data_IF_781785548718
#
_entry.id   IF_781785548718
#
_cell.length_a   1.000
_cell.length_b   1.000
_cell.length_c   1.000
_cell.angle_alpha   90.00
_cell.angle_beta   90.00
_cell.angle_gamma   90.00
#
_symmetry.space_group_name_H-M   'P 1'
#
loop_
_entity.id
_entity.type
_entity.pdbx_description
1 polymer ?
#
# COMPACT_ATOMS: atom_id res chain seq x y z
N UNK A 1 6.96 -30.03 -30.22
CA UNK A 1 7.66 -29.14 -28.38
C UNK A 1 7.02 -29.44 -27.56
N UNK A 2 7.43 -30.69 -26.85
CA UNK A 2 6.96 -31.32 -25.48
C UNK A 2 6.97 -29.94 -24.38
N UNK A 3 6.34 -29.60 -23.79
CA UNK A 3 6.59 -28.32 -22.88
C UNK A 3 6.65 -28.86 -21.75
N UNK A 4 8.12 -29.02 -21.12
CA UNK A 4 9.05 -29.55 -19.79
C UNK A 4 7.46 -29.35 -18.80
N UNK A 5 7.33 -29.97 -18.15
CA UNK A 5 6.46 -30.03 -16.76
C UNK A 5 6.62 -28.93 -16.12
N UNK A 6 5.80 -28.06 -15.39
CA UNK A 6 6.09 -26.61 -14.89
C UNK A 6 6.47 -27.29 -13.55
N UNK A 7 7.37 -26.57 -12.98
CA UNK A 7 7.70 -26.64 -11.30
C UNK A 7 6.54 -26.41 -10.19
N UNK A 8 6.66 -27.15 -9.13
CA UNK A 8 5.36 -26.83 -8.38
C UNK A 8 5.13 -25.23 -8.35
N UNK A 9 6.19 -24.13 -8.16
CA UNK A 9 6.76 -23.07 -7.96
C UNK A 9 5.61 -22.18 -9.21
N UNK A 10 6.02 -22.63 -10.00
CA UNK A 10 5.29 -22.18 -12.01
C UNK A 10 4.28 -22.54 -11.80
N UNK A 11 3.44 -23.17 -11.38
CA UNK A 11 2.09 -24.03 -11.41
C UNK A 11 1.26 -22.88 -10.28
N UNK A 12 2.32 -22.97 -8.99
CA UNK A 12 1.17 -21.72 -8.34
C UNK A 12 1.38 -20.25 -8.35
N UNK A 13 2.12 -19.88 -9.11
CA UNK A 13 2.37 -18.29 -9.86
C UNK A 13 0.85 -18.80 -11.02
N UNK A 14 0.82 -19.24 -11.87
CA UNK A 14 0.07 -19.11 -12.96
C UNK A 14 -1.37 -19.54 -12.31
N UNK A 15 -1.64 -20.62 -11.14
CA UNK A 15 -3.06 -20.27 -10.16
C UNK A 15 -3.22 -18.75 -9.61
N UNK A 16 -2.53 -18.70 -8.80
CA UNK A 16 -2.51 -17.07 -8.28
C UNK A 16 -2.83 -15.86 -9.52
N UNK A 17 -2.64 -16.43 -10.62
CA UNK A 17 -2.52 -14.94 -11.45
C UNK A 17 -4.08 -15.89 -12.46
N UNK A 18 -4.28 -16.57 -11.99
CA UNK A 18 -5.74 -17.32 -12.39
C UNK A 18 -6.56 -16.49 -11.88
N UNK A 19 -6.20 -16.94 -10.26
CA UNK A 19 -7.29 -16.11 -9.24
C UNK A 19 -7.63 -14.74 -9.51
N UNK A 20 -6.41 -13.72 -9.53
CA UNK A 20 -6.13 -12.52 -10.10
C UNK A 20 -7.32 -11.98 -10.96
N UNK A 21 -6.80 -12.69 -12.34
CA UNK A 21 -7.36 -12.55 -13.47
C UNK A 21 -9.24 -12.50 -13.50
N UNK A 22 -9.65 -13.94 -12.65
CA UNK A 22 -10.94 -14.01 -12.49
C UNK A 22 -11.72 -13.12 -11.57
N UNK A 23 -11.10 -12.51 -10.46
CA UNK A 23 -11.47 -11.19 -10.03
C UNK A 23 -11.63 -9.78 -10.86
N UNK A 24 -10.76 -9.44 -11.81
CA UNK A 24 -10.07 -8.50 -12.11
C UNK A 24 -11.09 -7.73 -13.23
N UNK A 25 -11.96 -8.70 -13.83
CA UNK A 25 -13.28 -7.94 -14.45
C UNK A 25 -14.25 -7.63 -13.98
N UNK A 26 -14.63 -8.21 -13.09
CA UNK A 26 -16.35 -7.82 -12.25
C UNK A 26 -15.97 -7.18 -11.24
N UNK A 27 -15.18 -6.89 -10.21
CA UNK A 27 -14.78 -6.77 -8.40
C UNK A 27 -14.34 -5.79 -8.91
N UNK A 28 -14.49 -4.35 -7.45
CA UNK A 28 -13.82 -3.28 -7.82
C UNK A 28 -14.35 -2.17 -6.09
N UNK A 29 -13.50 -1.24 -5.62
CA UNK A 29 -14.23 -0.88 -4.38
C UNK A 29 -15.02 0.48 -4.88
N UNK A 30 -16.32 0.76 -4.50
CA UNK A 30 -17.12 1.60 -5.18
C UNK A 30 -16.58 2.94 -4.88
N UNK A 31 -15.88 3.29 -3.89
CA UNK A 31 -15.59 4.78 -3.84
C UNK A 31 -13.84 4.75 -4.32
N UNK A 32 -12.83 3.93 -4.45
CA UNK A 32 -11.62 4.27 -4.80
C UNK A 32 -11.48 3.86 -6.54
N UNK A 33 -12.16 2.87 -6.67
CA UNK A 33 -12.33 2.14 -7.87
C UNK A 33 -13.19 3.25 -9.17
N UNK A 34 -14.01 3.68 -8.06
CA UNK A 34 -15.05 4.38 -9.34
C UNK A 34 -14.27 5.93 -9.64
N UNK A 35 -13.33 6.18 -8.55
CA UNK A 35 -12.53 7.23 -8.97
C UNK A 35 -11.44 7.12 -10.42
N UNK A 36 -10.94 6.03 -10.05
CA UNK A 36 -9.92 5.23 -11.21
C UNK A 36 -10.20 5.28 -12.12
N UNK A 37 -11.54 4.93 -12.05
CA UNK A 37 -12.13 4.58 -13.69
C UNK A 37 -12.59 6.09 -14.34
N UNK A 38 -12.82 6.98 -13.30
CA UNK A 38 -12.98 8.45 -14.39
C UNK A 38 -11.85 9.50 -14.21
N UNK A 39 -11.02 9.12 -13.36
CA UNK A 39 -9.73 9.78 -13.81
C UNK A 39 -8.88 9.33 -14.77
N UNK A 40 -8.88 8.02 -15.07
CA UNK A 40 -8.23 7.75 -16.49
C UNK A 40 -9.11 7.86 -17.31
N UNK A 41 -10.30 8.13 -17.56
CA UNK A 41 -10.70 8.95 -18.63
C UNK A 41 -10.39 10.42 -18.76
N UNK A 42 -10.44 11.11 -17.68
CA UNK A 42 -10.58 12.65 -17.48
C UNK A 42 -8.90 12.83 -18.01
N UNK A 43 -7.97 11.95 -17.63
CA UNK A 43 -6.49 12.61 -17.45
C UNK A 43 -6.27 11.81 -18.76
N UNK A 44 -6.86 10.80 -19.98
CA UNK A 44 -6.57 11.01 -21.12
C UNK A 44 -7.25 11.88 -22.04
N UNK A 45 -8.34 12.72 -21.81
CA UNK A 45 -8.66 14.10 -22.42
C UNK A 45 -7.77 15.26 -21.90
N UNK A 46 -6.57 14.87 -21.22
CA UNK A 46 -5.93 16.29 -21.10
C UNK A 46 -6.05 16.74 -19.40
N UNK A 47 -7.28 16.19 -18.79
CA UNK A 47 -7.66 16.84 -17.68
C UNK A 47 -6.19 16.79 -16.61
N UNK A 48 -6.48 17.19 -15.56
CA UNK A 48 -5.60 16.97 -14.44
C UNK A 48 -6.13 15.52 -13.02
N UNK A 49 -5.40 14.57 -12.52
CA UNK A 49 -5.50 13.47 -11.95
C UNK A 49 -6.39 14.06 -10.46
N UNK A 50 -5.83 15.28 -10.49
CA UNK A 50 -6.25 16.05 -8.50
C UNK A 50 -7.49 16.82 -8.56
N UNK A 51 -8.03 16.82 -10.31
CA UNK A 51 -9.31 17.64 -10.24
C UNK A 51 -10.40 17.54 -9.05
N UNK A 52 -11.06 18.49 -8.53
CA UNK A 52 -11.99 18.71 -7.16
C UNK A 52 -13.10 17.73 -7.77
N UNK A 53 -13.52 17.75 -8.75
CA UNK A 53 -14.91 17.74 -9.26
C UNK A 53 -14.99 16.55 -10.61
N UNK A 54 -14.74 15.84 -11.08
CA UNK A 54 -14.64 14.75 -12.20
C UNK A 54 -15.80 14.09 -11.91
N UNK A 55 -16.69 14.55 -13.69
CA UNK A 55 -18.39 14.14 -13.48
C UNK A 55 -18.33 12.79 -13.54
N UNK A 56 -19.45 12.02 -13.88
CA UNK A 56 -19.66 10.36 -14.16
C UNK A 56 -19.63 10.81 -15.70
N UNK A 57 -19.36 9.39 -16.44
CA UNK A 57 -19.12 8.79 -17.56
C UNK A 57 -20.11 7.88 -18.16
N UNK A 58 -20.93 7.87 -18.64
CA UNK A 58 -21.50 7.01 -19.30
C UNK A 58 -20.89 5.80 -19.55
N UNK A 59 -21.58 4.87 -18.86
CA UNK A 59 -20.64 3.05 -19.61
C UNK A 59 -19.26 3.30 -19.13
N UNK A 60 -18.97 4.27 -17.95
CA UNK A 60 -17.76 3.87 -17.15
C UNK A 60 -18.09 3.70 -15.69
N UNK A 61 -18.01 2.38 -14.95
CA UNK A 61 -18.45 2.66 -13.32
C UNK A 61 -20.10 2.75 -13.25
N UNK A 62 -20.59 3.22 -12.56
CA UNK A 62 -21.76 2.84 -11.60
C UNK A 62 -22.51 5.04 -11.27
N UNK A 63 -23.64 5.31 -11.81
CA UNK A 63 -23.69 6.55 -11.35
C UNK A 63 -23.77 6.78 -9.82
N UNK A 64 -23.21 6.11 -9.39
CA UNK A 64 -23.50 6.07 -7.74
C UNK A 64 -23.10 7.81 -7.04
N UNK A 65 -21.90 7.84 -7.68
CA UNK A 65 -21.53 9.89 -7.58
C UNK A 65 -21.92 10.15 -8.61
N UNK A 66 -22.92 11.69 -8.70
CA UNK A 66 -22.54 13.02 -9.72
C UNK A 66 -20.98 13.12 -10.13
N UNK A 67 -20.34 13.75 -8.71
CA UNK A 67 -19.16 13.54 -8.69
C UNK A 67 -17.96 12.98 -8.40
N UNK A 68 -17.25 12.80 -8.65
CA UNK A 68 -15.88 12.10 -7.84
C UNK A 68 -14.84 12.94 -7.70
N UNK A 69 -14.03 13.04 -6.48
CA UNK A 69 -12.78 14.06 -6.42
C UNK A 69 -11.73 13.27 -7.12
N UNK A 70 -10.65 14.39 -7.60
CA UNK A 70 -9.05 13.51 -8.19
C UNK A 70 -8.54 12.53 -7.72
N UNK A 71 -7.76 11.88 -8.00
CA UNK A 71 -7.08 11.33 -6.46
C UNK A 71 -6.04 12.13 -5.68
N UNK A 72 -5.83 11.76 -4.52
CA UNK A 72 -4.88 12.29 -3.59
C UNK A 72 -3.82 11.63 -3.73
N UNK A 73 -3.24 11.09 -5.14
CA UNK A 73 -1.95 10.22 -5.13
C UNK A 73 -0.74 11.87 -6.21
N UNK A 74 0.59 11.73 -6.23
CA UNK A 74 1.39 12.18 -7.07
C UNK A 74 0.63 11.55 -8.54
N UNK A 75 0.86 12.28 -9.78
CA UNK A 75 0.44 11.71 -10.87
C UNK A 75 0.33 10.67 -11.74
N UNK A 76 1.47 9.87 -10.88
CA UNK A 76 2.00 8.71 -11.72
C UNK A 76 0.44 7.50 -11.65
N UNK A 77 0.12 7.71 -10.77
CA UNK A 77 -1.26 6.22 -10.88
C UNK A 77 -2.11 6.82 -11.93
N UNK A 78 -2.79 8.01 -12.06
CA UNK A 78 -3.51 9.15 -13.17
C UNK A 78 -3.13 8.80 -14.27
N UNK A 79 -1.61 8.86 -14.95
CA UNK A 79 -1.19 8.45 -16.01
C UNK A 79 -1.37 6.66 -16.60
N UNK A 80 -1.17 6.01 -14.89
CA UNK A 80 -1.36 4.69 -15.44
C UNK A 80 -2.70 4.16 -15.99
N UNK A 81 -4.15 5.25 -15.22
CA UNK A 81 -4.72 4.81 -15.41
C UNK A 81 -5.66 5.23 -16.82
N UNK A 82 -5.09 6.76 -16.90
CA UNK A 82 -4.77 7.19 -18.14
C UNK A 82 -4.72 6.34 -19.62
N UNK A 83 -3.78 5.70 -19.33
CA UNK A 83 -2.80 4.46 -20.20
C UNK A 83 -3.86 3.50 -20.51
N UNK A 84 -5.01 3.04 -19.19
CA UNK A 84 -5.44 1.45 -19.34
C UNK A 84 -6.74 1.87 -20.63
N UNK A 85 -7.47 3.38 -19.52
CA UNK A 85 -8.20 4.06 -20.83
C UNK A 85 -8.10 3.96 -22.34
N UNK A 86 -6.76 4.33 -22.57
CA UNK A 86 -6.29 4.78 -24.19
C UNK A 86 -6.13 3.31 -24.88
N UNK A 87 -5.99 2.52 -23.99
CA UNK A 87 -5.62 0.87 -24.35
C UNK A 87 -7.08 0.04 -24.12
N UNK A 88 -7.90 0.49 -23.49
CA UNK A 88 -9.16 -0.04 -23.48
C UNK A 88 -10.19 0.89 -24.78
N UNK A 89 -9.88 1.95 -25.41
CA UNK A 89 -9.95 2.65 -26.47
C UNK A 89 -10.13 2.26 -27.78
N UNK A 90 -8.55 1.47 -28.06
CA UNK A 90 -8.10 0.83 -29.31
C UNK A 90 -8.84 -0.53 -29.33
N UNK A 91 -9.59 -1.18 -27.87
CA UNK A 91 -10.26 -2.40 -28.20
C UNK A 91 -11.20 -2.19 -27.28
N UNK A 92 -12.39 -2.01 -27.80
CA UNK A 92 -13.30 -1.41 -26.82
C UNK A 92 -14.57 -2.30 -26.97
N UNK A 93 -13.86 -3.94 -26.35
CA UNK A 93 -14.60 -5.45 -26.25
C UNK A 93 -15.83 -5.11 -25.09
N UNK A 94 -15.56 -4.38 -24.02
CA UNK A 94 -16.30 -4.54 -22.89
C UNK A 94 -16.23 -3.47 -21.50
N UNK A 95 -16.92 -2.63 -21.03
CA UNK A 95 -16.11 -1.96 -19.73
C UNK A 95 -15.49 -2.54 -18.56
N UNK A 96 -15.73 -4.03 -18.49
CA UNK A 96 -15.16 -5.26 -18.04
C UNK A 96 -13.77 -5.07 -18.19
N UNK A 97 -13.45 -5.48 -19.33
CA UNK A 97 -12.26 -5.11 -20.56
C UNK A 97 -11.85 -3.90 -19.81
N UNK A 98 -11.84 -2.73 -19.47
CA UNK A 98 -11.29 -1.51 -18.99
C UNK A 98 -10.64 -2.06 -17.29
N UNK A 99 -12.00 -2.62 -16.59
CA UNK A 99 -11.34 -3.00 -15.15
C UNK A 99 -10.51 -3.62 -15.15
N UNK A 100 -10.32 -4.57 -16.06
CA UNK A 100 -9.43 -5.75 -16.35
C UNK A 100 -7.82 -5.08 -16.55
N UNK A 101 -7.77 -4.59 -17.58
CA UNK A 101 -6.75 -3.37 -17.94
C UNK A 101 -6.29 -2.76 -16.49
N UNK A 102 -6.96 -2.04 -16.02
CA UNK A 102 -6.52 -1.18 -14.67
C UNK A 102 -5.83 -1.61 -14.03
N UNK A 103 -6.85 -3.05 -13.29
CA UNK A 103 -6.20 -3.63 -12.31
C UNK A 103 -4.55 -4.55 -12.88
N UNK A 104 -4.65 -4.84 -14.19
CA UNK A 104 -3.63 -5.82 -14.52
C UNK A 104 -1.93 -5.04 -14.06
N UNK A 105 -2.34 -3.35 -13.86
CA UNK A 105 -0.63 -2.88 -13.49
C UNK A 105 -0.41 -3.43 -11.79
N UNK A 106 -1.20 -2.93 -10.94
CA UNK A 106 -1.16 -3.95 -9.50
C UNK A 106 -0.99 -5.59 -9.20
N UNK A 107 -1.86 -6.24 -10.42
CA UNK A 107 -1.48 -7.28 -10.61
C UNK A 107 0.28 -7.98 -10.93
N UNK A 108 0.27 -7.21 -12.24
CA UNK A 108 2.32 -7.32 -12.42
C UNK A 108 2.99 -6.41 -10.94
N UNK A 109 2.76 -5.38 -10.34
CA UNK A 109 3.36 -5.39 -9.05
C UNK A 109 3.35 -6.18 -8.41
N UNK A 110 2.00 -6.91 -7.84
CA UNK A 110 2.51 -8.60 -7.40
C UNK A 110 3.29 -9.55 -7.35
N UNK A 111 2.94 -9.56 -9.00
CA UNK A 111 3.89 -10.62 -9.54
C UNK A 111 5.62 -10.19 -9.35
N UNK A 112 5.60 -8.48 -9.77
CA UNK A 112 7.26 -8.11 -9.67
C UNK A 112 7.24 -8.15 -7.82
N UNK A 113 7.19 -8.16 -7.40
CA UNK A 113 7.20 -7.71 -5.77
C UNK A 113 7.64 -9.74 -5.20
N UNK A 114 6.68 -10.36 -5.85
CA UNK A 114 7.22 -12.06 -6.15
C UNK A 114 8.14 -12.56 -5.88
N UNK A 115 8.72 -12.32 -7.23
CA UNK A 115 10.71 -12.26 -8.11
C UNK A 115 11.74 -11.05 -7.63
N UNK A 116 10.76 -10.23 -7.00
CA UNK A 116 12.19 -9.41 -6.51
C UNK A 116 12.61 -10.27 -4.92
N UNK A 117 11.09 -10.43 -3.67
CA UNK A 117 11.69 -11.18 -2.63
C UNK A 117 12.30 -12.71 -3.07
N UNK A 118 11.80 -13.55 -4.32
CA UNK A 118 12.54 -14.47 -4.71
C UNK A 118 14.25 -14.31 -4.96
N UNK A 119 14.94 -13.06 -5.50
CA UNK A 119 15.85 -13.13 -5.88
C UNK A 119 16.80 -12.18 -4.48
N UNK A 120 15.84 -11.93 -3.39
CA UNK A 120 16.25 -10.83 -2.59
C UNK A 120 16.80 -12.41 -1.83
N UNK A 121 16.14 -13.52 -1.53
CA UNK A 121 15.90 -14.02 -0.53
C UNK A 121 17.07 -14.94 -0.86
N UNK A 122 17.26 -15.63 -2.29
CA UNK A 122 17.82 -16.42 -2.65
C UNK A 122 19.30 -16.13 -2.84
N UNK A 123 19.30 -14.45 -3.21
CA UNK A 123 21.26 -14.20 -3.17
C UNK A 123 21.52 -14.21 -1.67
N UNK A 124 20.74 -14.22 -0.69
CA UNK A 124 21.33 -13.76 0.76
C UNK A 124 21.12 -15.76 1.31
N UNK A 125 20.37 -16.12 1.14
CA UNK A 125 20.10 -17.59 1.65
C UNK A 125 21.06 -18.91 0.85
N UNK A 126 21.41 -18.66 -0.38
CA UNK A 126 21.64 -19.56 -1.65
C UNK A 126 20.44 -20.56 -1.68
N UNK A 127 19.45 -20.60 -1.34
CA UNK A 127 18.50 -21.77 -1.10
C UNK A 127 17.13 -21.64 -2.18
N UNK A 128 16.98 -21.77 -2.94
CA UNK A 128 16.52 -21.95 -4.08
C UNK A 128 14.87 -22.12 -3.53
N UNK A 129 14.49 -23.60 -2.95
CA UNK A 129 13.69 -23.94 -2.22
C UNK A 129 12.72 -22.53 -1.08
N UNK A 130 13.53 -22.14 -0.47
CA UNK A 130 13.39 -20.74 0.57
C UNK A 130 12.99 -19.58 0.10
N UNK A 131 13.72 -19.12 -1.37
CA UNK A 131 12.83 -18.19 -1.98
C UNK A 131 11.84 -18.09 -2.64
N UNK A 132 11.30 -19.69 -3.45
CA UNK A 132 10.09 -20.19 -4.06
C UNK A 132 9.07 -19.99 -2.70
N UNK A 133 9.39 -20.43 -1.38
CA UNK A 133 8.39 -20.00 -0.34
C UNK A 133 8.35 -18.71 0.06
N UNK A 134 9.02 -18.06 -0.16
CA UNK A 134 8.72 -16.75 0.41
C UNK A 134 7.95 -15.86 -0.31
N UNK A 135 8.85 -15.89 -1.69
CA UNK A 135 8.16 -15.28 -2.69
C UNK A 135 6.47 -15.83 -3.18
N UNK A 136 6.05 -16.96 -2.53
CA UNK A 136 4.66 -17.65 -2.98
C UNK A 136 4.04 -17.35 -1.74
N UNK A 137 4.63 -17.31 -0.23
CA UNK A 137 3.91 -16.57 0.58
C UNK A 137 3.70 -15.23 0.43
N UNK A 138 3.89 -14.10 -0.25
CA UNK A 138 3.97 -12.82 -0.43
C UNK A 138 2.44 -13.13 -1.83
N UNK A 139 2.89 -13.66 -2.62
CA UNK A 139 1.99 -13.68 -4.03
C UNK A 139 0.61 -14.72 -3.85
N UNK A 140 0.60 -15.65 -2.87
CA UNK A 140 -0.49 -16.55 -2.77
C UNK A 140 -1.28 -16.20 -0.80
N UNK A 141 -0.91 -14.70 -0.76
CA UNK A 141 -1.23 -13.96 0.62
C UNK A 141 -2.79 -13.88 0.18
N UNK A 142 -3.99 -14.05 0.52
CA UNK A 142 -5.44 -13.45 0.22
C UNK A 142 -5.77 -12.37 0.27
N UNK A 143 -4.78 -11.71 1.75
CA UNK A 143 -4.81 -10.03 1.56
C UNK A 143 -4.48 -9.19 0.35
N UNK A 144 -3.53 -9.76 0.18
CA UNK A 144 -2.67 -9.38 -1.27
C UNK A 144 -3.57 -9.32 -2.25
N UNK A 145 -4.13 -10.38 -2.71
CA UNK A 145 -5.06 -11.03 -3.72
C UNK A 145 -6.27 -10.37 -3.77
N UNK A 146 -7.06 -9.71 -2.24
CA UNK A 146 -7.92 -8.53 -2.32
C UNK A 146 -7.41 -7.62 -2.51
N UNK A 147 -6.59 -7.11 -2.21
CA UNK A 147 -6.15 -5.54 -2.47
C UNK A 147 -5.83 -5.29 -3.91
N UNK A 148 -5.28 -5.61 -4.63
CA UNK A 148 -4.79 -5.81 -6.21
C UNK A 148 -5.60 -6.13 -6.66
N UNK A 149 -6.75 -7.01 -6.81
CA UNK A 149 -7.32 -7.56 -7.87
C UNK A 149 -8.87 -7.45 -7.20
N UNK A 150 -9.57 -7.96 -6.12
CA UNK A 150 -10.60 -7.35 -5.97
C UNK A 150 -11.30 -6.11 -5.82
N UNK A 151 -10.39 -5.49 -4.46
CA UNK A 151 -10.34 -3.67 -4.21
C UNK A 151 -9.73 -2.90 -6.15
N UNK A 152 -8.73 -3.50 -6.48
CA UNK A 152 -7.88 -2.64 -7.59
C UNK A 152 -7.10 -1.14 -6.82
N UNK A 153 -6.83 -1.74 -6.00
CA UNK A 153 -5.88 -0.46 -5.54
C UNK A 153 -4.37 -0.89 -5.72
N UNK A 154 -3.17 0.11 -6.31
CA UNK A 154 -2.28 -0.24 -6.69
C UNK A 154 -1.32 -0.02 -5.81
N UNK A 155 -1.24 -0.40 -4.65
CA UNK A 155 0.28 -0.62 -3.37
C UNK A 155 1.02 -1.50 -3.95
N UNK A 156 0.74 -2.55 -4.37
CA UNK A 156 1.93 -3.46 -5.03
C UNK A 156 2.82 -3.04 -6.04
N UNK A 157 2.69 -1.97 -6.41
CA UNK A 157 3.31 -1.10 -7.60
C UNK A 157 4.69 -0.18 -6.82
N UNK A 158 4.43 0.52 -6.18
CA UNK A 158 5.69 1.09 -5.07
C UNK A 158 6.02 -0.06 -3.96
N UNK A 159 5.26 -0.70 -3.85
CA UNK A 159 5.59 -2.31 -2.95
C UNK A 159 7.04 -2.68 -3.64
N UNK A 160 6.76 -2.50 -4.93
CA UNK A 160 7.57 -3.46 -5.73
C UNK A 160 8.97 -2.56 -6.51
N UNK A 161 8.65 -1.51 -6.08
CA UNK A 161 9.61 -0.56 -6.38
C UNK A 161 11.07 -0.25 -5.64
N UNK A 162 10.15 -0.29 -4.39
CA UNK A 162 10.53 -0.26 -3.14
C UNK A 162 11.93 -1.83 -2.67
N UNK A 163 11.02 -3.13 -3.15
CA UNK A 163 11.45 -3.98 -3.16
C UNK A 163 12.86 -3.72 -4.30
N UNK A 164 12.85 -3.34 -5.30
CA UNK A 164 13.77 -3.22 -6.48
C UNK A 164 14.67 -2.56 -5.84
N UNK A 165 15.04 -1.53 -4.86
CA UNK A 165 15.73 -0.40 -4.01
C UNK A 165 16.32 -1.88 -3.37
N UNK A 166 15.62 -2.38 -2.69
CA UNK A 166 16.53 -3.08 -1.98
C UNK A 166 16.97 -4.08 -1.97
N UNK A 167 16.77 -4.60 -3.78
CA UNK A 167 17.45 -5.47 -4.57
C UNK A 167 19.31 -4.63 -4.96
N UNK A 168 18.67 -3.90 -5.49
CA UNK A 168 19.81 -2.97 -6.25
C UNK A 168 20.95 -2.61 -5.11
N UNK A 169 20.41 -1.94 -3.93
CA UNK A 169 21.09 -1.53 -2.83
C UNK A 169 22.64 -3.04 -2.72
N UNK A 170 21.76 -4.12 -2.42
CA UNK A 170 22.29 -5.45 -2.56
C UNK A 170 23.38 -5.64 -3.56
N UNK A 171 23.11 -5.48 -4.66
CA UNK A 171 23.72 -5.86 -5.67
C UNK A 171 24.85 -4.25 -6.06
N UNK A 172 25.08 -3.64 -4.76
CA UNK A 172 26.40 -2.13 -4.92
C UNK A 172 25.42 -1.40 -5.81
N UNK A 173 24.53 -1.17 -6.30
CA UNK A 173 23.88 -0.53 -7.28
C UNK A 173 23.16 1.22 -6.47
N UNK A 174 23.74 1.68 -6.02
CA UNK A 174 22.92 2.53 -4.61
C UNK A 174 22.74 3.64 -5.34
N UNK A 175 22.81 4.53 -6.87
CA UNK A 175 21.81 4.94 -7.54
C UNK A 175 20.79 4.66 -8.25
N UNK A 176 21.22 3.54 -8.70
CA UNK A 176 19.89 3.02 -8.88
C UNK A 176 18.65 2.69 -8.43
N UNK A 177 19.22 1.98 -6.85
CA UNK A 177 18.34 2.03 -5.66
C UNK A 177 17.77 3.48 -5.34
N UNK A 178 18.36 4.77 -5.90
CA UNK A 178 18.03 5.77 -5.23
C UNK A 178 16.54 6.17 -6.14
N UNK A 179 16.78 5.79 -7.40
CA UNK A 179 15.23 6.05 -8.43
C UNK A 179 14.88 5.12 -8.11
N UNK A 180 14.52 3.63 -8.26
CA UNK A 180 13.73 3.34 -7.99
C UNK A 180 12.92 3.30 -6.56
N UNK A 181 13.64 3.84 -5.25
CA UNK A 181 12.61 4.04 -4.21
C UNK A 181 11.78 5.51 -4.08
N UNK A 182 12.82 6.20 -5.50
CA UNK A 182 11.97 7.84 -5.78
C UNK A 182 10.85 7.59 -6.42
N UNK A 183 10.73 6.50 -7.67
CA UNK A 183 9.67 5.83 -8.24
C UNK A 183 8.87 5.07 -7.47
N UNK A 184 9.05 4.40 -6.34
CA UNK A 184 8.16 4.00 -5.86
C UNK A 184 7.30 5.19 -4.86
N UNK A 185 7.98 6.24 -4.70
CA UNK A 185 7.18 7.75 -3.42
C UNK A 185 6.50 8.25 -4.74
N UNK A 186 6.75 8.24 -6.30
CA UNK A 186 6.08 8.86 -7.06
C UNK A 186 5.13 8.06 -7.14
N UNK A 187 4.71 6.76 -7.20
CA UNK A 187 3.28 6.33 -7.21
C UNK A 187 2.59 6.42 -5.84
N UNK A 188 3.12 6.48 -4.87
CA UNK A 188 2.81 6.78 -3.34
C UNK A 188 4.18 7.32 -2.25
N UNK A 189 3.24 8.03 -1.56
CA UNK A 189 4.47 8.87 -0.82
C UNK A 189 4.69 7.67 0.41
N UNK A 190 4.24 6.90 1.06
CA UNK A 190 4.33 5.56 1.94
C UNK A 190 5.94 5.37 1.76
N UNK A 191 6.35 4.79 0.77
CA UNK A 191 7.50 4.40 0.66
C UNK A 191 8.96 5.45 1.17
N UNK A 192 8.39 6.64 1.42
CA UNK A 192 9.28 7.37 1.74
C UNK A 192 9.78 6.79 3.20
N UNK A 193 9.02 6.36 3.95
CA UNK A 193 9.18 5.95 5.59
C UNK A 193 10.33 5.01 4.98
N UNK A 194 10.88 4.49 4.35
CA UNK A 194 11.94 3.32 4.16
C UNK A 194 13.18 4.27 3.96
N UNK A 195 13.32 5.46 3.37
CA UNK A 195 14.23 6.65 2.87
C UNK A 195 15.27 6.97 4.13
N UNK A 196 14.58 6.82 5.45
CA UNK A 196 15.83 7.19 6.28
C UNK A 196 16.78 6.27 6.47
N UNK A 197 16.16 4.98 6.42
CA UNK A 197 16.92 3.33 6.88
C UNK A 197 17.77 2.97 6.11
N UNK A 198 17.59 3.25 4.69
CA UNK A 198 18.11 3.29 3.19
C UNK A 198 19.55 4.10 3.78
N UNK A 199 19.15 5.29 3.84
CA UNK A 199 20.27 6.59 4.17
C UNK A 199 21.10 6.30 4.90
N UNK A 200 20.75 5.59 6.14
CA UNK A 200 21.46 5.22 7.57
C UNK A 200 22.09 4.32 7.25
N UNK A 201 21.89 3.20 6.36
CA UNK A 201 22.88 2.04 5.80
C UNK A 201 23.53 2.35 5.00
N UNK A 202 23.70 3.41 3.83
CA UNK A 202 24.17 3.87 2.92
C UNK A 202 25.82 4.45 4.01
N UNK A 203 25.14 5.45 4.60
CA UNK A 203 26.46 6.35 5.13
C UNK A 203 26.81 5.66 6.23
N UNK A 204 26.95 4.55 7.03
CA UNK A 204 27.34 3.88 7.49
C UNK A 204 28.41 2.82 7.00
N UNK A 205 27.50 2.35 5.23
CA UNK A 205 28.64 1.41 4.53
C UNK A 205 29.63 2.11 3.12
N UNK A 206 29.25 3.19 3.09
CA UNK A 206 29.65 4.23 1.80
C UNK A 206 29.92 5.18 1.98
N UNK A 207 29.72 6.10 3.40
CA UNK A 207 29.94 7.81 4.13
C UNK A 207 29.18 8.41 3.85
N UNK A 208 29.04 10.08 4.00
CA UNK A 208 28.23 10.80 3.88
C UNK A 208 28.36 10.82 2.90
N UNK A 209 28.78 11.13 1.46
CA UNK A 209 28.84 11.72 0.12
C UNK A 209 27.72 10.70 -0.69
N UNK A 210 27.91 9.27 -0.35
CA UNK A 210 26.73 8.57 -1.12
C UNK A 210 25.42 8.74 -0.39
N UNK A 211 24.91 9.10 1.17
CA UNK A 211 24.13 9.26 1.14
C UNK A 211 23.29 10.56 0.56
N UNK A 212 24.23 11.59 0.79
CA UNK A 212 23.45 12.77 0.25
C UNK A 212 22.95 12.67 -0.93
N UNK A 213 23.81 12.05 -2.21
CA UNK A 213 23.55 11.41 -3.84
C UNK A 213 22.14 11.15 -3.54
N UNK A 214 21.99 10.14 -2.68
CA UNK A 214 21.20 9.11 -2.91
C UNK A 214 19.86 9.51 -2.30
N UNK A 215 20.04 10.43 -1.56
CA UNK A 215 18.63 11.65 -0.46
C UNK A 215 18.18 12.29 -2.19
N UNK A 216 18.93 13.48 -2.97
CA UNK A 216 19.01 13.98 -3.82
C UNK A 216 18.54 13.08 -4.82
N UNK A 217 18.90 11.89 -5.34
CA UNK A 217 17.90 11.12 -6.78
C UNK A 217 16.32 10.67 -5.92
N UNK A 218 16.53 10.45 -4.87
CA UNK A 218 15.29 9.89 -4.32
C UNK A 218 13.89 10.86 -4.40
N UNK A 219 14.40 11.88 -3.63
CA UNK A 219 13.41 13.17 -3.63
C UNK A 219 13.28 13.58 -5.16
N UNK A 220 14.53 13.98 -6.01
CA UNK A 220 13.85 14.47 -7.23
C UNK A 220 13.23 13.86 -8.21
N UNK A 221 13.61 12.58 -7.77
CA UNK A 221 12.97 11.69 -9.47
C UNK A 221 11.19 11.75 -8.98
N UNK A 222 10.75 11.73 -7.62
CA UNK A 222 8.99 12.38 -7.85
C UNK A 222 8.86 13.09 -8.12
N UNK A 223 9.93 14.31 -7.84
CA UNK A 223 9.21 16.00 -7.74
C UNK A 223 9.37 16.16 -9.52
N UNK A 224 10.42 15.86 -9.90
CA UNK A 224 10.72 16.04 -11.56
C UNK A 224 9.89 15.10 -12.08
N UNK A 225 9.36 13.98 -12.09
CA UNK A 225 8.25 13.62 -12.44
C UNK A 225 6.34 13.88 -12.36
N UNK A 226 6.53 14.61 -11.48
CA UNK A 226 5.18 15.44 -10.90
C UNK A 226 5.28 16.55 -11.90
N UNK A 227 6.38 17.56 -11.41
CA UNK A 227 6.55 19.36 -12.22
C UNK A 227 6.31 18.78 -13.44
N UNK A 228 7.18 18.45 -14.05
CA UNK A 228 7.27 17.78 -15.77
C UNK A 228 5.70 17.88 -16.49
N UNK A 229 5.27 17.08 -16.52
CA UNK A 229 3.51 16.47 -16.99
C UNK A 229 2.55 17.74 -16.29
N UNK A 230 2.91 18.40 -15.15
CA UNK A 230 2.37 19.68 -14.30
C UNK A 230 2.15 20.73 -16.06
N UNK A 231 3.24 21.31 -16.03
CA UNK A 231 3.47 21.84 -16.98
C UNK A 231 3.51 21.68 -18.49
N UNK A 232 3.80 20.59 -19.00
CA UNK A 232 3.67 20.09 -20.40
C UNK A 232 1.88 20.05 -20.74
N UNK A 233 1.28 19.68 -18.95
CA UNK A 233 0.01 19.46 -19.50
C UNK A 233 -0.65 20.83 -18.94
N UNK A 234 -0.45 21.73 -18.41
CA UNK A 234 -1.06 22.75 -18.05
C UNK A 234 -1.96 22.53 -16.82
N UNK A 235 -1.57 21.20 -15.86
CA UNK A 235 -2.41 21.17 -14.81
C UNK A 235 -2.25 22.41 -13.70
N UNK A 236 -2.99 22.32 -12.93
CA UNK A 236 -2.75 23.33 -11.78
C UNK A 236 -1.90 22.72 -10.54
N UNK A 237 -0.59 23.42 -10.23
CA UNK A 237 -0.08 23.15 -9.38
C UNK A 237 -0.56 23.20 -8.06
N UNK A 238 -1.56 24.21 -7.60
CA UNK A 238 -2.50 24.37 -6.53
C UNK A 238 -3.00 23.03 -5.91
N UNK A 239 -4.27 23.27 -7.24
CA UNK A 239 -4.84 21.44 -6.89
C UNK A 239 -3.88 19.91 -6.38
N UNK A 240 -2.63 19.74 -6.89
CA UNK A 240 -1.82 19.03 -6.82
C UNK A 240 -1.43 18.65 -4.85
N UNK A 241 -0.89 19.95 -4.57
CA UNK A 241 -0.34 20.22 -3.54
C UNK A 241 -1.48 20.22 -2.28
N UNK A 242 -2.47 20.57 -2.11
CA UNK A 242 -3.48 20.91 -1.41
C UNK A 242 -4.32 19.09 -1.13
N UNK A 243 -4.54 18.62 -2.53
CA UNK A 243 -4.64 17.38 -2.64
C UNK A 243 -4.07 16.33 -1.88
N UNK A 244 -2.74 16.52 -1.99
CA UNK A 244 -1.42 15.64 -1.38
C UNK A 244 -1.76 15.92 -0.11
N UNK A 245 -2.03 16.66 0.39
CA UNK A 245 -1.57 17.27 1.66
C UNK A 245 -2.61 17.19 2.35
N UNK A 246 -4.28 17.75 1.90
CA UNK A 246 -5.10 17.05 2.62
C UNK A 246 -5.19 15.64 3.39
N UNK A 247 -4.59 14.05 2.28
CA UNK A 247 -4.64 12.74 2.84
C UNK A 247 -3.67 13.33 4.21
N UNK A 248 -3.21 14.34 4.48
CA UNK A 248 -2.45 14.24 5.56
C UNK A 248 -3.45 14.33 7.10
N UNK A 249 -4.44 14.98 6.63
CA UNK A 249 -5.36 15.34 7.57
C UNK A 249 -6.51 14.85 7.80
N UNK A 250 -6.27 13.69 7.24
CA UNK A 250 -7.98 12.79 7.72
C UNK A 250 -7.51 12.16 8.86
N UNK A 251 -8.72 11.85 9.90
CA UNK A 251 -8.67 11.84 11.80
C UNK A 251 -9.54 10.84 11.48
N UNK A 252 -8.97 9.64 12.71
CA UNK A 252 -9.51 9.13 13.23
C UNK A 252 -10.25 7.92 12.67
N UNK A 253 -9.68 7.38 11.71
CA UNK A 253 -10.46 6.02 10.85
C UNK A 253 -9.22 4.65 10.47
N UNK A 254 -10.08 3.92 10.17
CA UNK A 254 -9.02 2.78 9.26
C UNK A 254 -9.29 2.11 10.75
N UNK A 255 -7.69 0.54 10.37
CA UNK A 255 -8.07 -0.48 10.68
C UNK A 255 -7.13 -0.34 12.01
N UNK A 256 -6.41 0.45 12.41
CA UNK A 256 -6.01 0.59 14.23
C UNK A 256 -6.93 1.61 14.72
N UNK A 257 -6.89 1.06 16.53
CA UNK A 257 -7.32 1.83 17.56
C UNK A 257 -8.27 2.91 17.49
N UNK A 258 -7.65 3.73 16.62
CA UNK A 258 -8.10 5.53 16.43
C UNK A 258 -9.68 4.72 15.62
N UNK A 259 -9.83 3.92 15.36
CA UNK A 259 -11.60 3.30 14.89
C UNK A 259 -12.14 3.57 16.05
N UNK A 260 -11.77 3.62 17.13
CA UNK A 260 -12.43 4.21 18.40
C UNK A 260 -13.39 5.04 18.38
N UNK A 261 -12.99 6.44 17.73
CA UNK A 261 -13.53 7.42 17.21
C UNK A 261 -14.63 7.58 16.47
N UNK A 262 -15.16 6.71 15.78
CA UNK A 262 -16.13 6.01 15.19
C UNK A 262 -17.25 5.46 15.59
N UNK A 263 -16.61 4.37 16.40
CA UNK A 263 -17.20 3.68 17.38
C UNK A 263 -18.12 4.50 18.57
N UNK A 264 -17.42 5.60 19.16
CA UNK A 264 -17.97 6.27 20.30
C UNK A 264 -18.99 7.43 19.38
N UNK A 265 -18.30 7.72 18.79
CA UNK A 265 -19.21 8.81 17.98
C UNK A 265 -21.24 8.24 17.55
N UNK A 266 -21.07 6.95 17.32
CA UNK A 266 -21.81 6.32 17.31
C UNK A 266 -22.57 6.01 18.38
N UNK A 267 -21.94 5.63 19.28
CA UNK A 267 -22.35 4.91 20.82
C UNK A 267 -23.03 6.01 21.59
N UNK A 268 -22.43 7.15 21.57
CA UNK A 268 -22.80 8.21 22.10
C UNK A 268 -23.05 9.56 21.54
N UNK A 269 -23.59 9.79 20.61
CA UNK A 269 -23.21 11.04 19.92
C UNK A 269 -23.33 12.33 20.39
N UNK A 270 -24.07 12.33 21.38
CA UNK A 270 -24.64 13.95 22.17
C UNK A 270 -22.97 14.16 23.09
N UNK A 271 -22.20 12.83 23.41
CA UNK A 271 -21.05 13.13 24.22
C UNK A 271 -19.86 13.07 23.44
N UNK A 272 -19.90 12.43 22.16
CA UNK A 272 -18.81 12.46 21.28
C UNK A 272 -19.41 13.19 19.97
N UNK A 273 -19.12 14.60 19.82
CA UNK A 273 -19.48 14.81 18.60
C UNK A 273 -18.50 14.95 17.79
N UNK A 274 -18.90 15.26 16.42
CA UNK A 274 -18.18 15.46 15.55
C UNK A 274 -16.91 16.96 15.81
N UNK A 275 -17.38 17.70 16.20
CA UNK A 275 -16.70 18.97 16.65
C UNK A 275 -15.62 18.20 17.55
N UNK A 276 -15.96 17.76 18.51
CA UNK A 276 -14.81 17.45 19.68
C UNK A 276 -13.89 16.52 19.26
N UNK A 277 -14.19 15.33 18.65
CA UNK A 277 -13.06 14.29 17.99
C UNK A 277 -12.47 15.60 16.69
N UNK A 278 -13.02 16.42 16.37
CA UNK A 278 -11.94 16.95 15.63
C UNK A 278 -11.27 17.71 15.87
N UNK A 279 -11.78 18.32 16.95
CA UNK A 279 -10.71 19.13 17.97
C UNK A 279 -9.27 17.93 18.81
N UNK A 280 -10.14 17.15 19.33
CA UNK A 280 -9.26 15.75 19.26
C UNK A 280 -7.83 15.59 18.52
N UNK A 281 -8.54 15.49 17.58
CA UNK A 281 -7.65 15.16 16.36
C UNK A 281 -6.64 15.80 15.84
N UNK A 282 -6.76 17.05 16.11
CA UNK A 282 -6.26 18.74 15.66
C UNK A 282 -5.25 18.75 16.57
N UNK A 283 -5.05 18.53 17.61
CA UNK A 283 -3.89 18.68 18.93
C UNK A 283 -2.29 18.11 18.33
N UNK A 284 -1.35 19.11 18.09
CA UNK A 284 -0.52 18.60 17.01
C UNK A 284 0.46 17.41 17.67
N UNK A 285 0.25 17.28 19.28
CA UNK A 285 0.72 15.89 19.61
C UNK A 285 0.09 14.68 18.30
N UNK A 286 -1.08 14.44 18.74
CA UNK A 286 -1.60 13.87 18.35
C UNK A 286 -1.74 13.58 16.77
N UNK A 287 -1.69 14.54 16.26
CA UNK A 287 -1.83 14.46 14.82
C UNK A 287 -0.02 13.96 14.34
N UNK A 288 1.15 14.29 14.63
CA UNK A 288 1.52 14.45 14.39
C UNK A 288 2.56 12.86 15.66
N UNK A 289 2.11 12.62 15.81
CA UNK A 289 2.81 11.44 16.54
C UNK A 289 3.65 10.53 16.21
N UNK A 290 3.08 9.94 14.71
CA UNK A 290 3.81 8.90 13.38
C UNK A 290 4.94 9.57 13.22
N UNK A 291 5.14 10.64 13.48
CA UNK A 291 6.25 11.38 12.87
C UNK A 291 7.58 11.35 13.84
N UNK A 292 6.96 11.33 15.45
CA UNK A 292 7.88 11.18 16.34
C UNK A 292 7.68 9.71 17.08
N UNK A 293 7.38 8.58 16.23
CA UNK A 293 7.64 7.18 16.38
C UNK A 293 8.78 7.37 15.48
N UNK A 294 8.27 7.56 14.10
CA UNK A 294 9.48 7.22 13.13
C UNK A 294 10.86 8.00 13.41
N UNK A 295 10.74 8.94 13.84
CA UNK A 295 12.35 9.78 14.24
C UNK A 295 12.71 8.58 15.52
N UNK A 296 12.29 8.32 16.23
CA UNK A 296 12.20 7.29 17.43
C UNK A 296 13.40 6.26 16.60
N UNK A 297 12.53 5.63 15.50
CA UNK A 297 12.94 4.34 15.12
C UNK A 297 14.39 4.58 14.32
N UNK A 298 14.41 5.32 13.64
CA UNK A 298 15.67 5.76 12.96
C UNK A 298 16.75 6.48 14.05
N UNK A 299 16.12 7.04 15.23
CA UNK A 299 17.48 7.40 16.10
C UNK A 299 17.90 6.05 16.50
N UNK A 300 17.13 4.89 16.98
CA UNK A 300 17.47 3.58 17.51
C UNK A 300 18.41 2.97 16.30
N UNK A 301 18.22 2.68 15.50
CA UNK A 301 18.36 2.44 14.04
C UNK A 301 20.37 2.65 13.97
N UNK A 302 20.33 4.20 13.94
CA UNK A 302 21.32 4.99 13.93
C UNK A 302 22.34 4.57 15.31
N UNK A 303 21.78 3.92 16.47
CA UNK A 303 22.66 3.15 17.36
C UNK A 303 22.98 1.95 17.18
N UNK A 304 22.09 1.40 16.74
CA UNK A 304 22.34 -0.32 15.85
C UNK A 304 23.86 -0.54 15.28
N UNK A 305 24.39 -1.46 16.16
CA UNK A 305 25.90 -2.21 15.27
C UNK A 305 25.79 -2.53 14.27
N UNK A 306 25.39 -1.44 13.29
CA UNK A 306 25.72 -2.57 11.24
C UNK A 306 27.16 -2.25 11.20
N UNK A 307 27.12 -3.75 10.66
CA UNK A 307 28.56 -4.11 10.46
C UNK A 307 28.94 -2.90 9.24
N UNK A 308 30.24 -2.17 9.16
CA UNK A 308 30.47 -1.33 8.26
C UNK A 308 31.37 -2.22 7.14
N UNK A 309 30.68 -3.30 6.65
CA UNK A 309 31.14 -4.20 5.71
C UNK A 309 30.82 -3.20 4.41
N UNK A 310 31.81 -2.88 3.31
CA UNK A 310 31.90 -2.80 2.15
C UNK A 310 30.88 -2.84 1.36
N UNK A 311 30.68 -4.61 1.63
CA UNK A 311 29.41 -5.30 0.90
C UNK A 311 28.36 -5.48 1.68
N UNK A 312 27.09 -5.25 1.47
CA UNK A 312 25.91 -5.63 1.51
C UNK A 312 26.13 -7.29 1.99
N UNK A 313 25.86 -7.46 3.06
CA UNK A 313 25.48 -9.24 3.56
C UNK A 313 24.09 -9.47 3.92
N UNK A 314 24.02 -10.51 4.41
CA UNK A 314 22.54 -11.38 4.78
C UNK A 314 22.40 -10.91 6.34
N UNK A 315 23.21 -9.99 6.69
CA UNK A 315 23.33 -9.54 8.37
C UNK A 315 22.43 -8.08 8.12
N UNK A 316 23.10 -7.19 7.35
CA UNK A 316 22.88 -5.89 6.71
C UNK A 316 21.65 -6.07 6.48
N UNK A 317 20.86 -6.84 5.58
CA UNK A 317 19.65 -7.20 5.12
C UNK A 317 18.54 -7.12 5.63
N UNK A 318 18.59 -8.53 6.45
CA UNK A 318 18.01 -8.58 7.45
C UNK A 318 17.68 -7.33 8.55
N UNK A 319 18.82 -6.83 8.52
CA UNK A 319 18.56 -5.57 9.87
C UNK A 319 18.08 -4.34 9.22
N UNK A 320 18.15 -4.32 7.89
CA UNK A 320 17.43 -3.33 6.89
C UNK A 320 16.28 -3.45 7.11
N UNK A 321 15.78 -4.90 6.81
CA UNK A 321 14.15 -5.36 6.53
C UNK A 321 13.55 -5.38 7.98
N UNK A 322 14.23 -5.41 9.40
CA UNK A 322 13.94 -5.83 10.51
C UNK A 322 13.15 -3.96 10.71
N UNK A 323 14.25 -3.06 10.72
CA UNK A 323 13.96 -1.72 11.20
C UNK A 323 13.00 -1.24 10.06
N UNK A 324 12.96 -1.25 9.10
CA UNK A 324 11.62 -0.91 8.18
C UNK A 324 10.71 -1.62 8.49
N UNK A 325 10.62 -2.78 9.01
CA UNK A 325 9.00 -3.67 10.03
C UNK A 325 8.61 -2.72 11.02
N UNK A 326 9.89 -1.96 12.00
CA UNK A 326 9.50 -1.76 13.31
C UNK A 326 9.00 0.11 12.61
N UNK A 327 10.11 0.83 11.57
CA UNK A 327 9.44 1.86 11.41
C UNK A 327 7.83 1.83 11.06
N UNK A 328 7.68 0.55 10.06
CA UNK A 328 6.32 0.72 9.36
C UNK A 328 5.07 0.44 10.85
N UNK A 329 5.27 -0.53 11.51
CA UNK A 329 4.52 -0.64 13.14
C UNK A 329 4.18 0.52 13.53
N UNK A 330 5.18 1.13 13.85
CA UNK A 330 5.63 2.81 14.41
C UNK A 330 4.41 3.30 13.65
N UNK A 331 4.91 3.79 12.52
CA UNK A 331 3.63 4.35 11.91
C UNK A 331 2.41 3.84 11.79
N UNK A 332 1.92 2.35 11.77
CA UNK A 332 0.56 2.06 11.48
C UNK A 332 -0.14 2.41 13.11
N UNK A 333 0.47 2.19 14.13
CA UNK A 333 0.24 2.31 15.77
C UNK A 333 0.21 3.67 16.08
N UNK A 334 0.54 4.97 15.39
CA UNK A 334 0.68 6.13 15.82
C UNK A 334 -0.32 7.09 14.46
N UNK A 335 -0.59 6.84 13.72
CA UNK A 335 -0.99 7.72 12.78
C UNK A 335 -2.56 7.33 12.42
N UNK A 336 -3.13 8.39 12.90
CA UNK A 336 -4.45 8.60 13.08
C UNK A 336 -5.81 8.19 12.18
N UNK A 337 -4.84 7.80 10.94
CA UNK A 337 -6.04 7.03 9.54
C UNK A 337 -4.77 6.18 8.91
N UNK A 338 -5.14 5.21 9.38
CA UNK A 338 -4.69 3.89 8.67
C UNK A 338 -5.57 3.08 7.84
N UNK A 339 -5.38 3.00 6.17
CA UNK A 339 -6.24 2.64 5.62
C UNK A 339 -5.67 1.16 5.11
N UNK A 340 -6.65 -0.28 5.22
CA UNK A 340 -6.01 -1.58 5.70
C UNK A 340 -4.65 -1.73 4.51
N UNK A 341 -5.00 -1.22 3.25
CA UNK A 341 -3.95 -1.64 2.75
C UNK A 341 -2.64 -1.01 2.72
N UNK A 342 -2.37 -0.59 3.94
CA UNK A 342 -1.10 -0.26 3.99
C UNK A 342 -0.69 -1.34 4.81
N UNK A 343 -1.09 -2.34 5.68
CA UNK A 343 -0.73 -3.53 6.33
C UNK A 343 0.26 -4.27 5.24
N UNK A 344 -0.26 -3.95 3.57
CA UNK A 344 0.80 -4.65 2.42
C UNK A 344 2.53 -4.57 2.63
N UNK A 345 2.84 -2.89 3.21
CA UNK A 345 4.08 -2.32 3.38
C UNK A 345 5.00 -3.08 4.46
N UNK A 346 3.89 -3.64 5.56
CA UNK A 346 4.57 -3.93 6.33
C UNK A 346 4.62 -5.87 6.32
N UNK A 347 3.85 -6.32 5.47
CA UNK A 347 3.83 -7.68 5.05
C UNK A 347 5.11 -7.78 3.95
N UNK A 348 5.13 -7.35 3.35
CA UNK A 348 6.42 -7.00 2.38
C UNK A 348 7.81 -7.24 3.08
N UNK A 349 8.17 -6.61 4.06
CA UNK A 349 9.12 -6.71 4.86
C UNK A 349 9.15 -7.67 5.81
N UNK A 350 8.10 -7.79 6.59
CA UNK A 350 8.24 -9.45 7.03
C UNK A 350 8.22 -10.79 6.50
N UNK A 351 8.08 -10.31 5.06
CA UNK A 351 8.13 -11.94 3.94
C UNK A 351 9.27 -12.13 3.72
N UNK A 352 10.21 -11.03 3.53
CA UNK A 352 11.62 -10.67 2.97
C UNK A 352 12.40 -11.64 4.24
N UNK A 353 11.97 -10.78 5.96
CA UNK A 353 12.72 -11.35 6.81
C UNK A 353 12.33 -12.98 7.75
N UNK A 354 11.50 -13.36 7.01
CA UNK A 354 11.11 -15.07 7.18
C UNK A 354 11.41 -15.63 6.29
N UNK A 355 11.52 -15.40 5.01
CA UNK A 355 12.73 -15.66 3.89
C UNK A 355 14.10 -16.16 4.45
N UNK A 356 14.46 -14.75 5.22
CA UNK A 356 15.99 -15.00 5.82
C UNK A 356 16.20 -16.12 7.26
N UNK A 357 15.01 -15.71 8.06
CA UNK A 357 15.68 -16.21 9.72
C UNK A 357 14.95 -17.67 9.95
N UNK A 358 13.34 -18.09 9.12
CA UNK A 358 12.94 -19.14 9.48
C UNK A 358 12.15 -18.55 10.64
N UNK A 359 12.11 -17.40 11.72
CA UNK A 359 11.35 -17.28 12.86
C UNK A 359 10.23 -17.48 12.77
N UNK A 360 9.16 -18.77 13.52
CA UNK A 360 8.79 -18.96 13.94
C UNK A 360 6.90 -18.34 14.45
N UNK A 361 8.07 -17.37 15.30
CA UNK A 361 7.27 -16.38 15.93
C UNK A 361 6.54 -15.21 14.85
N UNK A 362 7.78 -14.72 13.99
CA UNK A 362 7.18 -13.47 12.96
C UNK A 362 6.39 -14.34 12.11
N UNK A 363 6.14 -15.83 12.06
CA UNK A 363 5.51 -16.46 10.79
C UNK A 363 4.21 -15.96 10.89
N UNK A 364 3.93 -16.40 12.58
CA UNK A 364 2.27 -16.41 13.72
C UNK A 364 2.04 -14.47 13.41
N UNK A 365 2.78 -13.66 13.50
CA UNK A 365 2.80 -12.26 13.40
C UNK A 365 1.86 -11.77 12.03
N UNK A 366 3.17 -12.64 10.96
CA UNK A 366 2.48 -11.93 9.56
C UNK A 366 1.77 -12.87 9.31
N UNK A 367 0.75 -14.05 9.72
CA UNK A 367 -0.63 -14.40 9.74
C UNK A 367 -1.54 -13.52 10.03
N UNK A 368 -1.45 -13.55 11.34
CA UNK A 368 -2.40 -12.31 12.09
C UNK A 368 -2.52 -10.76 11.90
N UNK A 369 -0.94 -10.11 10.98
CA UNK A 369 -1.68 -9.23 10.22
C UNK A 369 -2.17 -8.75 9.24
N UNK A 370 -2.04 -9.97 8.31
CA UNK A 370 -3.20 -10.10 7.18
C UNK A 370 -4.87 -10.63 7.28
N UNK A 371 -4.63 -11.42 8.39
CA UNK A 371 -5.98 -11.83 9.12
C UNK A 371 -6.53 -11.41 8.96
N UNK A 372 -6.55 -10.42 10.48
CA UNK A 372 -6.77 -8.97 10.90
C UNK A 372 -7.37 -7.62 9.69
N UNK A 373 -6.43 -7.73 8.75
CA UNK A 373 -6.34 -6.84 8.11
C UNK A 373 -7.53 -7.17 6.59
N UNK A 374 -7.75 -8.22 6.29
CA UNK A 374 -8.64 -9.00 5.49
C UNK A 374 -10.11 -8.80 6.44
N UNK A 375 -10.09 -9.67 7.58
CA UNK A 375 -11.08 -9.36 8.48
C UNK A 375 -12.12 -8.02 8.86
N UNK A 376 -11.38 -7.14 8.90
CA UNK A 376 -11.23 -5.62 8.98
C UNK A 376 -12.25 -5.29 7.68
N UNK A 377 -11.65 -5.57 6.59
CA UNK A 377 -11.58 -5.04 5.21
C UNK A 377 -13.11 -5.80 4.94
N UNK A 378 -13.70 -7.20 5.54
CA UNK A 378 -14.94 -7.48 5.10
C UNK A 378 -16.26 -7.10 6.07
N UNK A 379 -15.69 -6.71 7.27
CA UNK A 379 -16.74 -5.92 7.99
C UNK A 379 -16.71 -4.86 7.35
N UNK A 380 -15.97 -3.69 7.28
CA UNK A 380 -16.00 -2.64 6.31
C UNK A 380 -16.60 -2.37 5.20
N UNK A 381 -17.37 -3.33 4.96
CA UNK A 381 -17.95 -3.57 3.75
C UNK A 381 -17.55 -3.61 1.98
N UNK A 382 -16.59 -4.12 2.10
CA UNK A 382 -15.79 -4.56 1.23
C UNK A 382 -16.19 -5.32 0.38
N UNK A 383 -16.68 -6.48 1.02
CA UNK A 383 -17.27 -7.91 0.12
C UNK A 383 -18.65 -7.27 -0.90
N UNK A 384 -19.09 -6.22 -0.37
CA UNK A 384 -20.32 -5.79 -1.40
C UNK A 384 -19.95 -4.57 -2.22
N UNK A 385 -18.44 -4.75 -2.89
CA UNK A 385 -17.83 -4.14 -4.18
C UNK A 385 -17.97 -5.37 -4.78
N UNK A 386 -18.45 -6.53 -4.46
CA UNK A 386 -18.54 -7.76 -5.72
C UNK A 386 -19.91 -7.16 -6.23
N UNK A 387 -20.84 -6.85 -5.61
CA UNK A 387 -22.38 -6.46 -5.58
C UNK A 387 -22.22 -4.97 -7.02
N UNK A 388 -21.45 -3.88 -6.31
CA UNK A 388 -21.21 -3.23 -7.63
C UNK A 388 -21.17 -3.09 -8.54
N UNK A 389 -20.40 -3.56 -8.77
CA UNK A 389 -20.62 -3.66 -10.30
C UNK A 389 -21.15 -4.71 -11.41
N UNK A 390 -21.79 -5.24 -10.44
CA UNK A 390 -22.82 -6.49 -11.21
C UNK A 390 -24.33 -5.80 -11.28
N UNK A 391 -24.50 -5.50 -9.69
CA UNK A 391 -26.18 -4.96 -9.19
C UNK A 391 -26.13 -3.57 -8.73
N UNK A 392 -26.17 -2.32 -9.06
CA UNK A 392 -25.64 -1.07 -8.38
C UNK A 392 -27.20 -1.12 -7.21
N UNK A 393 -28.42 -2.16 -7.75
CA UNK A 393 -29.67 -1.53 -6.47
C UNK A 393 -29.22 -2.85 -5.21
N UNK A 394 -28.59 -4.05 -5.69
CA UNK A 394 -28.14 -4.66 -4.75
C UNK A 394 -26.89 -4.55 -3.62
N UNK A 395 -26.37 -3.80 -4.44
CA UNK A 395 -25.32 -3.08 -3.47
C UNK A 395 -25.60 -1.87 -2.45
N UNK A 396 -26.78 -0.88 -3.09
CA UNK A 396 -27.67 0.12 -2.66
C UNK A 396 -28.20 -0.56 -1.42
N UNK A 397 -29.24 -1.53 -1.50
CA UNK A 397 -29.53 -2.55 -0.58
C UNK A 397 -28.88 -2.57 0.59
N UNK A 398 -27.42 -3.62 0.23
CA UNK A 398 -26.54 -3.97 1.50
C UNK A 398 -25.88 -2.47 1.85
N UNK A 399 -25.68 -1.78 1.21
CA UNK A 399 -24.84 -0.62 1.70
C UNK A 399 -26.25 0.36 2.84
N UNK A 400 -27.12 0.43 2.41
CA UNK A 400 -28.32 0.93 3.48
C UNK A 400 -28.46 0.20 4.60
N UNK A 401 -28.77 -0.78 4.21
CA UNK A 401 -29.02 -2.19 5.57
C UNK A 401 -27.73 -1.92 6.71
N UNK A 402 -26.16 -2.01 5.77
CA UNK A 402 -25.03 -1.85 6.80
C UNK A 402 -24.40 -0.42 7.36
N UNK A 403 -25.39 0.51 7.04
CA UNK A 403 -25.22 1.86 7.41
C UNK A 403 -26.27 2.01 8.55
N UNK A 404 -27.42 1.54 8.88
CA UNK A 404 -28.58 1.65 9.49
C UNK A 404 -28.56 0.75 11.02
N UNK A 405 -28.74 1.90 12.12
CA UNK A 405 -28.91 0.93 13.44
C UNK A 405 -30.06 -0.44 13.42
N UNK A 406 -29.31 -1.46 13.70
CA UNK A 406 -28.64 -1.76 14.83
C UNK A 406 -27.29 -2.46 13.95
N UNK A 407 -27.49 -2.23 12.77
CA UNK A 407 -26.38 -3.15 12.15
C UNK A 407 -24.79 -2.01 11.88
N UNK A 408 -25.02 -1.14 12.08
CA UNK A 408 -24.31 0.03 11.55
C UNK A 408 -23.43 0.30 12.92
N UNK A 409 -23.69 -0.13 14.22
CA UNK A 409 -23.36 -0.35 15.81
C UNK A 409 -22.71 -1.65 15.59
N UNK A 410 -22.99 -2.56 15.57
CA UNK A 410 -22.89 -3.95 15.22
C UNK A 410 -21.35 -4.19 14.29
N UNK A 411 -21.43 -3.23 13.35
CA UNK A 411 -20.03 -3.22 11.98
C UNK A 411 -19.37 -2.16 12.78
N UNK A 412 -19.36 -0.85 13.60
CA UNK A 412 -18.71 -0.59 14.02
C UNK A 412 -17.62 -1.10 15.07
N UNK A 413 -19.02 -1.48 15.85
CA UNK A 413 -18.16 -2.49 17.11
C UNK A 413 -17.35 -3.58 17.00
N UNK A 414 -17.30 -4.27 15.65
CA UNK A 414 -16.81 -5.31 15.30
C UNK A 414 -15.51 -4.64 14.47
N UNK A 415 -15.37 -3.53 13.62
CA UNK A 415 -14.26 -2.78 13.23
C UNK A 415 -13.47 -2.86 14.42
N UNK A 416 -14.09 -1.78 15.75
CA UNK A 416 -13.26 -1.73 16.93
C UNK A 416 -12.54 -2.99 17.30
N UNK A 417 -13.42 -3.62 17.88
CA UNK A 417 -12.74 -5.33 17.93
C UNK A 417 -11.68 -5.71 17.33
N UNK A 418 -11.55 -5.50 15.61
CA UNK A 418 -10.48 -6.00 14.77
C UNK A 418 -9.56 -5.35 14.74
N UNK A 419 -9.50 -3.94 15.20
CA UNK A 419 -8.39 -2.66 14.90
C UNK A 419 -7.36 -3.21 16.07
N UNK A 420 -8.30 -3.60 17.41
CA UNK A 420 -7.62 -3.75 18.91
C UNK A 420 -7.23 -5.14 18.74
N UNK A 421 -7.23 -6.15 18.14
CA UNK A 421 -6.71 -7.66 17.84
C UNK A 421 -5.42 -7.20 16.32
N UNK A 422 -5.63 -6.33 15.85
CA UNK A 422 -4.52 -5.78 14.93
C UNK A 422 -3.26 -4.83 15.48
N UNK A 423 -4.01 -4.12 16.17
CA UNK A 423 -2.70 -3.68 17.28
C UNK A 423 -2.24 -4.25 17.92
N UNK A 424 -3.07 -5.29 18.56
CA UNK A 424 -2.12 -6.37 19.91
C UNK A 424 -1.43 -7.14 18.67
N UNK A 425 -1.62 -7.37 17.94
CA UNK A 425 -0.35 -8.04 17.21
C UNK A 425 0.54 -7.46 16.50
N UNK A 426 0.30 -6.23 15.97
CA UNK A 426 1.55 -5.26 15.40
C UNK A 426 2.30 -4.88 17.00
N UNK A 427 1.74 -4.76 18.19
CA UNK A 427 2.64 -4.49 19.24
C UNK A 427 3.74 -5.55 19.94
N UNK A 428 3.30 -6.75 19.85
CA UNK A 428 4.03 -7.98 20.45
C UNK A 428 4.64 -8.43 19.27
N UNK A 429 4.31 -7.97 18.04
CA UNK A 429 5.82 -8.22 17.05
C UNK A 429 6.50 -6.95 16.91
N UNK A 430 6.42 -6.07 17.07
CA UNK A 430 7.21 -4.81 17.96
C UNK A 430 8.26 -5.14 19.00
N UNK A 431 7.73 -5.25 19.76
CA UNK A 431 8.09 -6.17 21.25
C UNK A 431 9.50 -6.94 20.95
N UNK A 432 8.99 -7.90 20.06
CA UNK A 432 9.87 -9.28 19.64
C UNK A 432 10.90 -8.99 18.73
N UNK A 433 10.76 -8.06 17.62
CA UNK A 433 11.72 -7.34 16.84
C UNK A 433 12.92 -6.61 17.54
N UNK A 434 11.92 -5.80 18.46
CA UNK A 434 13.22 -5.04 19.86
C UNK A 434 14.04 -6.03 20.31
N UNK A 435 13.50 -7.06 21.37
CA UNK A 435 14.19 -8.20 21.68
C UNK A 435 15.17 -8.99 20.85
N UNK A 436 15.12 -9.34 19.68
CA UNK A 436 15.57 -9.90 18.82
C UNK A 436 16.96 -9.17 18.35
N UNK A 437 17.14 -7.90 18.81
CA UNK A 437 18.46 -7.23 19.20
C UNK A 437 19.38 -7.13 20.20
#
# INVERSE_FOLDING_TARGET
>A
MVLAPLTSWRRLIFAGMLIRFLFSFWTGNPSDFEIFLRVGYHVAQGGSPTQAKIPYVEGLGQPFYRYVSGIGYLPAWGLCTALAYKTYQLLPFSPYFYYFLLKSFPILGDLAATYLIFFIVKGLTHDVKRAEEAGLRFFMCPFVIFISSIWGMFDSIPISLTLLSILLLFLGKPYWSALALGLGIYFKVVPIIYLPIQLILIGKSKGAKYSIVYLLISIATPLVLTIVPMILLRWEVSETGITVLSQTAMMGEGITYWNLSSFLRELAPNIFSEELLNLFFSFPIIRYLWLLALIACYVFYLKDQVPSSKNMDAYSLYTLSKWSSIAMIGFLLTRTFIPEQFTLYLLFTMTVMLGISRNASLKRFYFYAWVFALAFAFVNLYPFAFAYLLDINLWYAFYHLATMPPFSTLRNAGRFVLAVFFDYSLLRTLINMVKEG
#
